data_IF_487892109244
#
_entry.id   IF_487892109244
#
_cell.length_a   1.000
_cell.length_b   1.000
_cell.length_c   1.000
_cell.angle_alpha   90.00
_cell.angle_beta   90.00
_cell.angle_gamma   90.00
#
_symmetry.space_group_name_H-M   'P 1'
#
loop_
_entity.id
_entity.type
_entity.pdbx_description
1 polymer ?
#
# COMPACT_ATOMS: atom_id res chain seq x y z
N UNK A 1 15.96 -21.16 -12.12
CA UNK A 1 15.42 -21.90 -11.89
C UNK A 1 16.46 -23.13 -11.16
N UNK A 2 15.47 -23.17 -9.88
CA UNK A 2 16.00 -23.85 -8.82
C UNK A 2 15.94 -25.22 -8.85
N UNK A 3 16.81 -26.02 -8.30
CA UNK A 3 16.37 -27.40 -8.23
C UNK A 3 15.06 -27.72 -7.96
N UNK A 4 14.24 -28.56 -8.69
CA UNK A 4 12.85 -29.32 -8.67
C UNK A 4 11.69 -27.84 -8.78
N UNK A 5 12.02 -27.14 -9.26
CA UNK A 5 11.01 -25.78 -8.89
C UNK A 5 9.67 -25.83 -9.77
N UNK A 6 9.69 -26.97 -11.03
CA UNK A 6 8.36 -27.10 -11.29
C UNK A 6 8.26 -28.36 -11.11
N UNK A 7 8.43 -29.34 -10.66
CA UNK A 7 7.32 -29.96 -9.93
C UNK A 7 7.20 -29.46 -8.42
N UNK A 8 7.27 -29.04 -7.39
CA UNK A 8 6.93 -28.24 -6.59
C UNK A 8 5.77 -27.11 -6.58
N UNK A 9 6.14 -26.48 -7.78
CA UNK A 9 5.20 -25.54 -8.80
C UNK A 9 3.65 -26.53 -9.16
N UNK A 10 4.01 -27.36 -9.70
CA UNK A 10 2.94 -28.04 -10.19
C UNK A 10 2.29 -29.47 -8.92
N UNK A 11 3.45 -29.13 -8.25
CA UNK A 11 2.17 -30.00 -6.88
C UNK A 11 1.34 -29.26 -6.47
N UNK A 12 1.93 -27.70 -5.71
CA UNK A 12 1.35 -26.98 -5.26
C UNK A 12 0.01 -26.42 -5.96
N UNK A 13 0.15 -25.89 -7.48
CA UNK A 13 -0.80 -25.78 -8.50
C UNK A 13 -2.15 -26.49 -8.24
N UNK A 14 -1.89 -27.81 -8.07
CA UNK A 14 -2.83 -28.77 -8.03
C UNK A 14 -3.81 -29.11 -6.83
N UNK A 15 -2.77 -29.02 -5.90
CA UNK A 15 -3.05 -28.72 -4.34
C UNK A 15 -3.84 -28.18 -3.93
N UNK A 16 -3.78 -26.29 -4.38
CA UNK A 16 -4.57 -25.68 -4.32
C UNK A 16 -5.26 -25.09 -5.54
N UNK A 17 -5.28 -25.68 -6.46
CA UNK A 17 -5.84 -25.67 -7.82
C UNK A 17 -7.23 -24.79 -7.39
N UNK A 18 -8.15 -25.16 -6.26
CA UNK A 18 -9.54 -24.11 -6.26
C UNK A 18 -9.21 -22.69 -6.02
N UNK A 19 -8.54 -22.57 -5.24
CA UNK A 19 -8.03 -21.09 -4.38
C UNK A 19 -7.28 -20.36 -5.26
N UNK A 20 -6.59 -21.04 -6.30
CA UNK A 20 -5.96 -20.44 -7.65
C UNK A 20 -7.29 -19.78 -8.35
N UNK A 21 -8.09 -21.02 -8.84
CA UNK A 21 -9.07 -20.47 -9.61
C UNK A 21 -10.05 -18.97 -9.18
N UNK A 22 -10.35 -19.54 -7.90
CA UNK A 22 -11.25 -18.51 -7.19
C UNK A 22 -10.28 -16.92 -7.22
N UNK A 23 -9.30 -16.73 -6.96
CA UNK A 23 -8.43 -15.94 -7.30
C UNK A 23 -8.30 -15.24 -8.66
N UNK A 24 -8.04 -15.68 -9.21
CA UNK A 24 -8.19 -15.47 -10.80
C UNK A 24 -9.70 -15.28 -11.32
N UNK A 25 -10.41 -15.71 -10.78
CA UNK A 25 -11.63 -15.65 -11.81
C UNK A 25 -12.38 -14.19 -10.74
N UNK A 26 -12.17 -13.89 -9.43
CA UNK A 26 -12.36 -12.46 -8.55
C UNK A 26 -11.30 -11.53 -9.44
N UNK A 27 -10.08 -12.02 -10.05
CA UNK A 27 -9.57 -10.25 -10.61
C UNK A 27 -10.28 -10.25 -12.24
N UNK A 28 -9.92 -11.37 -12.81
CA UNK A 28 -10.68 -11.33 -14.46
C UNK A 28 -12.13 -10.70 -14.32
N UNK A 29 -13.09 -10.96 -13.57
CA UNK A 29 -14.41 -10.52 -12.78
C UNK A 29 -14.08 -8.79 -12.73
N UNK A 30 -13.30 -8.89 -11.72
CA UNK A 30 -13.16 -7.12 -11.39
C UNK A 30 -12.34 -6.09 -12.54
N UNK A 31 -11.23 -7.15 -13.52
CA UNK A 31 -11.40 -6.29 -14.80
C UNK A 31 -12.24 -5.88 -15.64
N UNK A 32 -12.93 -7.21 -15.63
CA UNK A 32 -14.04 -6.63 -17.00
C UNK A 32 -15.11 -5.73 -16.63
N UNK A 33 -15.21 -5.08 -15.43
CA UNK A 33 -15.96 -4.55 -14.75
C UNK A 33 -16.26 -2.96 -15.69
N UNK A 34 -17.26 -2.35 -16.26
CA UNK A 34 -17.15 -1.43 -17.58
C UNK A 34 -16.73 0.00 -16.18
N UNK A 35 -15.06 -0.06 -15.98
CA UNK A 35 -14.86 1.56 -15.48
C UNK A 35 -15.02 2.70 -16.21
N UNK A 36 -15.23 2.81 -16.87
CA UNK A 36 -15.68 4.38 -18.07
C UNK A 36 -16.48 4.86 -17.75
N UNK A 37 -17.95 3.95 -17.43
CA UNK A 37 -19.00 5.01 -16.93
C UNK A 37 -18.96 5.48 -15.64
N UNK A 38 -17.99 5.40 -14.85
CA UNK A 38 -17.78 5.69 -13.78
C UNK A 38 -17.20 6.62 -13.85
N UNK A 39 -15.65 7.35 -14.56
CA UNK A 39 -15.04 7.88 -15.07
C UNK A 39 -15.56 9.14 -15.74
N UNK A 40 -16.64 8.73 -16.04
CA UNK A 40 -17.81 9.75 -16.84
C UNK A 40 -18.62 10.55 -15.90
N UNK A 41 -19.48 9.52 -14.76
CA UNK A 41 -20.13 10.24 -14.49
C UNK A 41 -20.00 10.79 -12.85
N UNK A 42 -18.77 10.33 -12.55
CA UNK A 42 -18.52 10.72 -10.96
C UNK A 42 -18.29 12.10 -10.80
N UNK A 43 -18.76 12.91 -10.16
CA UNK A 43 -18.46 14.16 -9.90
C UNK A 43 -17.10 14.46 -8.93
N UNK A 44 -15.50 13.73 -8.69
CA UNK A 44 -14.73 13.86 -8.46
C UNK A 44 -13.60 14.51 -9.35
N UNK A 45 -12.51 15.62 -9.16
CA UNK A 45 -11.98 16.42 -10.11
C UNK A 45 -11.03 15.39 -10.79
N UNK A 46 -10.99 15.76 -11.91
CA UNK A 46 -10.32 14.74 -13.11
C UNK A 46 -8.68 14.02 -12.51
N UNK A 47 -8.48 14.86 -11.97
CA UNK A 47 -6.43 14.38 -11.78
C UNK A 47 -7.19 13.34 -10.29
N UNK A 48 -8.03 13.53 -9.93
CA UNK A 48 -8.53 11.99 -8.30
C UNK A 48 -8.58 11.30 -9.10
N UNK A 49 -9.46 11.07 -10.33
CA UNK A 49 -10.06 9.92 -10.76
C UNK A 49 -8.95 9.28 -11.85
N UNK A 50 -8.24 9.79 -12.66
CA UNK A 50 -7.07 9.13 -13.02
C UNK A 50 -5.98 8.80 -11.85
N UNK A 51 -5.98 9.75 -11.04
CA UNK A 51 -4.98 8.53 -9.88
C UNK A 51 -5.34 7.26 -8.89
N UNK A 52 -6.79 7.62 -9.20
CA UNK A 52 -7.84 6.44 -8.26
C UNK A 52 -7.49 5.07 -9.66
N UNK A 53 -7.79 5.71 -10.86
CA UNK A 53 -7.68 4.31 -11.96
C UNK A 53 -6.44 3.95 -11.98
N UNK A 54 -5.10 4.62 -11.43
CA UNK A 54 -3.75 4.29 -11.66
C UNK A 54 -3.40 3.37 -10.69
N UNK A 55 -4.07 3.84 -9.32
CA UNK A 55 -4.08 2.77 -8.37
C UNK A 55 -4.61 1.70 -8.56
N UNK A 56 -5.88 1.79 -8.89
CA UNK A 56 -6.40 0.72 -9.18
C UNK A 56 -5.95 -0.54 -10.22
N UNK A 57 -5.58 -0.26 -11.39
CA UNK A 57 -4.73 -0.51 -12.21
C UNK A 57 -3.48 -1.30 -11.46
N UNK A 58 -2.51 -0.66 -10.35
CA UNK A 58 -1.30 -1.24 -9.57
C UNK A 58 -2.32 -1.91 -9.24
N UNK A 59 -2.89 -2.25 -8.19
CA UNK A 59 -3.90 -3.23 -7.17
C UNK A 59 -3.79 -4.66 -7.68
N UNK A 60 -4.68 -4.36 -9.38
CA UNK A 60 -4.96 -5.40 -10.31
C UNK A 60 -3.64 -6.25 -10.61
N UNK A 61 -2.44 -5.59 -11.06
CA UNK A 61 -1.25 -5.97 -11.51
C UNK A 61 -0.83 -6.63 -10.18
N UNK A 62 -0.87 -6.03 -8.92
CA UNK A 62 -0.24 -7.04 -7.57
C UNK A 62 -0.81 -8.30 -7.16
N UNK A 63 -1.93 -8.23 -7.53
CA UNK A 63 -3.23 -9.31 -7.48
C UNK A 63 -2.63 -10.44 -8.32
N UNK A 64 -2.29 -10.17 -9.52
CA UNK A 64 -1.70 -10.91 -10.37
C UNK A 64 -0.43 -11.26 -10.03
N UNK A 65 0.34 -10.30 -9.99
CA UNK A 65 1.46 -10.87 -9.25
C UNK A 65 1.49 -11.92 -8.44
N UNK A 66 1.37 -11.71 -7.36
CA UNK A 66 0.80 -12.54 -6.48
C UNK A 66 0.72 -14.14 -6.66
N UNK A 67 -0.76 -14.00 -7.41
CA UNK A 67 -1.15 -15.58 -8.25
C UNK A 67 -0.12 -15.88 -8.91
N UNK A 68 0.92 -15.41 -9.38
CA UNK A 68 1.84 -16.30 -10.18
C UNK A 68 3.23 -16.49 -9.50
N UNK A 69 3.20 -15.63 -8.52
CA UNK A 69 4.73 -16.05 -7.69
C UNK A 69 3.95 -17.06 -6.46
N UNK A 70 3.08 -16.93 -6.29
CA UNK A 70 2.26 -18.07 -5.36
C UNK A 70 2.75 -19.78 -6.42
N UNK A 71 1.56 -19.16 -7.78
CA UNK A 71 1.91 -20.51 -8.31
C UNK A 71 3.33 -20.89 -8.79
N UNK A 72 4.46 -20.17 -8.64
CA UNK A 72 5.57 -20.94 -8.46
C UNK A 72 6.12 -21.38 -7.16
N UNK A 73 5.43 -21.66 -6.02
CA UNK A 73 6.17 -21.73 -4.42
C UNK A 73 6.74 -20.59 -3.97
N UNK A 74 6.40 -19.69 -4.69
CA UNK A 74 7.16 -18.50 -4.12
C UNK A 74 6.72 -17.41 -3.32
N UNK A 75 6.72 -17.85 -2.25
CA UNK A 75 5.49 -16.91 -0.96
C UNK A 75 6.55 -15.52 -0.46
N UNK A 76 7.37 -15.83 -0.74
CA UNK A 76 8.13 -14.74 -0.31
C UNK A 76 8.03 -13.20 -1.06
N UNK A 77 8.37 -13.40 -2.50
CA UNK A 77 8.22 -12.37 -3.51
C UNK A 77 6.74 -12.15 -3.74
N UNK A 78 5.68 -13.10 -3.22
CA UNK A 78 4.44 -12.78 -3.38
C UNK A 78 4.18 -11.76 -1.57
N UNK A 79 4.87 -12.02 -0.64
CA UNK A 79 4.86 -11.36 0.34
C UNK A 79 4.98 -9.78 0.55
N UNK A 80 5.83 -10.25 -0.16
CA UNK A 80 6.49 -8.14 -0.67
C UNK A 80 5.19 -7.74 -1.56
N UNK A 81 5.08 -7.95 -2.57
CA UNK A 81 4.00 -7.77 -3.65
C UNK A 81 2.49 -7.41 -2.46
N UNK A 82 2.05 -8.88 -1.42
CA UNK A 82 0.82 -8.49 -0.96
C UNK A 82 1.09 -6.95 0.04
N UNK A 83 2.00 -6.30 0.39
CA UNK A 83 2.52 -5.78 1.20
C UNK A 83 2.18 -4.19 0.14
N UNK A 84 2.87 -4.72 -0.65
CA UNK A 84 2.60 -2.88 -1.79
C UNK A 84 1.29 -3.04 -2.53
N UNK A 85 1.03 -3.82 -2.31
CA UNK A 85 -1.16 -4.05 -2.53
C UNK A 85 -1.91 -3.33 -1.70
N UNK A 86 -1.18 -3.21 -0.42
CA UNK A 86 -2.16 -2.98 0.92
C UNK A 86 -1.88 -1.56 1.23
N UNK A 87 -0.48 -1.07 0.42
CA UNK A 87 -0.35 0.42 0.81
C UNK A 87 -1.08 0.87 -0.40
N UNK A 88 -1.58 0.20 -1.77
CA UNK A 88 -1.84 0.86 -3.23
C UNK A 88 -3.40 0.94 -2.93
N UNK A 89 -3.86 0.41 -1.95
CA UNK A 89 -4.98 -0.16 -1.57
C UNK A 89 -5.60 1.16 -0.50
N UNK A 90 -4.70 1.20 0.55
CA UNK A 90 -4.39 2.59 1.57
C UNK A 90 -4.90 3.83 0.95
N UNK A 91 -3.60 3.70 -0.12
CA UNK A 91 -3.34 5.16 -1.03
C UNK A 91 -4.92 5.62 -1.85
N UNK A 92 -5.50 4.26 -2.05
CA UNK A 92 -6.60 4.70 -3.27
C UNK A 92 -8.21 5.37 -2.16
N UNK A 93 -8.16 4.57 -0.81
CA UNK A 93 -9.56 4.93 -0.11
C UNK A 93 -8.43 6.18 0.75
N UNK A 94 -7.68 6.00 0.46
CA UNK A 94 -7.26 7.71 1.23
C UNK A 94 -7.95 8.47 0.45
N UNK A 95 -7.56 8.48 -1.03
CA UNK A 95 -7.94 9.47 -2.01
C UNK A 95 -9.53 9.55 -1.97
N UNK A 96 -9.89 8.69 -1.43
CA UNK A 96 -11.39 8.56 -2.35
C UNK A 96 -12.68 8.75 -1.42
N UNK A 97 -11.90 7.93 -0.12
CA UNK A 97 -13.05 8.21 1.15
C UNK A 97 -13.91 9.71 0.81
N UNK A 98 -15.13 9.47 1.48
CA UNK A 98 -15.52 10.89 0.96
C UNK A 98 -15.33 12.31 1.86
N UNK A 99 -15.20 11.68 3.18
CA UNK A 99 -14.52 12.70 4.71
C UNK A 99 -13.40 11.86 4.84
N UNK A 100 -11.79 12.79 5.23
CA UNK A 100 -11.18 12.45 5.62
C UNK A 100 -10.35 13.39 7.05
N UNK A 101 -10.84 13.23 7.98
CA UNK A 101 -9.90 14.21 8.88
C UNK A 101 -8.35 13.82 9.41
N UNK A 102 -7.50 15.07 9.30
CA UNK A 102 -5.99 14.64 9.84
C UNK A 102 -6.10 16.44 10.76
N UNK A 103 -5.26 16.59 11.87
CA UNK A 103 -5.12 17.39 12.62
C UNK A 103 -3.49 17.55 12.34
N UNK A 104 -3.15 19.02 12.47
CA UNK A 104 -1.57 19.62 11.97
C UNK A 104 -1.41 20.15 13.14
N UNK A 105 -0.17 19.51 13.91
CA UNK A 105 0.04 20.20 14.85
C UNK A 105 1.41 20.64 15.24
N UNK A 106 2.17 21.85 15.11
CA UNK A 106 3.68 21.82 15.56
C UNK A 106 4.42 20.73 17.45
N UNK A 107 5.38 20.48 16.94
CA UNK A 107 5.80 19.65 17.52
C UNK A 107 6.19 20.35 18.78
N UNK A 108 5.55 19.94 19.79
CA UNK A 108 6.14 20.19 21.09
C UNK A 108 7.05 19.30 21.98
N UNK A 109 8.35 19.41 22.63
CA UNK A 109 9.02 18.63 23.75
C UNK A 109 9.09 19.86 24.71
N UNK A 110 9.13 19.70 25.98
CA UNK A 110 9.36 20.00 27.10
C UNK A 110 8.42 21.41 27.04
N UNK A 111 7.26 21.62 26.70
CA UNK A 111 6.78 23.00 26.65
C UNK A 111 7.01 23.92 25.52
N UNK A 112 8.01 23.64 24.85
CA UNK A 112 8.67 24.49 23.61
C UNK A 112 8.52 23.79 22.59
N UNK A 113 7.78 24.76 21.44
CA UNK A 113 7.53 24.21 20.22
C UNK A 113 9.02 23.73 19.79
N UNK A 114 9.57 22.91 18.69
CA UNK A 114 10.32 22.51 18.11
C UNK A 114 10.45 22.98 16.89
N UNK A 115 11.76 23.61 16.86
CA UNK A 115 12.40 23.95 15.20
C UNK A 115 13.23 23.33 14.68
N UNK A 116 13.60 22.88 13.35
CA UNK A 116 14.44 22.89 12.49
C UNK A 116 15.94 23.83 12.99
N UNK A 117 17.32 23.29 12.38
CA UNK A 117 18.13 23.77 12.58
C UNK A 117 17.78 25.48 12.38
N UNK A 118 17.45 25.94 11.30
CA UNK A 118 17.05 26.93 10.40
C UNK A 118 15.96 27.82 11.16
N UNK A 119 15.84 27.43 12.31
CA UNK A 119 14.20 28.41 12.65
C UNK A 119 12.81 27.45 12.66
N UNK A 120 12.74 26.97 11.24
CA UNK A 120 11.24 26.97 11.26
C UNK A 120 10.84 26.03 11.92
N UNK A 121 9.52 26.26 12.41
CA UNK A 121 8.59 25.51 13.83
C UNK A 121 8.29 23.97 12.75
N UNK A 122 8.77 22.89 13.86
CA UNK A 122 8.21 21.47 13.10
C UNK A 122 6.85 21.13 13.04
N UNK A 123 6.11 19.84 12.22
CA UNK A 123 4.99 20.02 12.46
C UNK A 123 4.84 18.43 12.34
N UNK A 124 3.90 18.05 12.94
CA UNK A 124 3.35 16.26 12.97
C UNK A 124 1.77 16.16 12.24
N UNK A 125 1.34 15.59 11.63
CA UNK A 125 0.28 14.97 10.84
C UNK A 125 -0.46 13.89 12.23
N UNK A 126 -1.19 13.94 12.81
CA UNK A 126 -1.87 13.29 13.78
C UNK A 126 -3.41 12.41 13.44
N UNK A 127 -4.13 11.62 14.35
CA UNK A 127 -4.99 11.51 13.99
C UNK A 127 -5.93 12.36 14.72
N UNK A 128 -7.42 12.26 14.47
CA UNK A 128 -8.37 13.43 15.80
C UNK A 128 -8.31 12.68 17.05
N UNK A 129 -8.58 11.71 17.10
CA UNK A 129 -9.00 10.98 18.60
C UNK A 129 -7.42 10.99 18.97
N UNK A 130 -6.46 11.62 18.99
CA UNK A 130 -4.97 11.34 19.65
C UNK A 130 -4.94 12.98 20.15
N UNK A 131 -5.71 13.79 20.32
CA UNK A 131 -5.20 14.98 20.46
C UNK A 131 -6.71 16.25 21.31
N UNK A 132 -6.01 16.94 22.01
CA UNK A 132 -7.39 17.89 22.79
C UNK A 132 -8.41 18.47 20.99
N UNK A 133 -9.87 18.15 21.54
CA UNK A 133 -10.72 18.80 20.92
C UNK A 133 -10.71 20.10 20.51
N UNK A 134 -10.22 21.01 21.24
CA UNK A 134 -9.79 22.33 20.66
C UNK A 134 -9.24 22.69 19.51
N UNK A 135 -8.12 21.61 18.77
CA UNK A 135 -7.16 21.31 17.70
C UNK A 135 -7.88 21.76 16.43
N UNK A 136 -7.48 22.46 15.51
CA UNK A 136 -8.06 22.88 14.47
C UNK A 136 -8.27 21.53 13.50
N UNK A 137 -9.01 20.95 13.38
CA UNK A 137 -9.61 19.61 12.25
C UNK A 137 -9.72 20.38 10.84
N UNK A 138 -8.50 19.61 10.10
CA UNK A 138 -8.31 19.82 8.42
C UNK A 138 -9.08 19.00 7.79
N UNK A 139 -10.44 19.28 7.54
CA UNK A 139 -11.05 18.21 6.68
C UNK A 139 -10.61 18.17 4.93
N UNK A 140 -9.61 17.02 4.89
CA UNK A 140 -9.03 16.84 3.69
C UNK A 140 -9.92 16.74 2.36
N UNK A 141 -9.89 17.91 1.34
CA UNK A 141 -10.98 17.40 0.31
C UNK A 141 -10.19 16.20 -0.33
N UNK A 142 -10.70 15.55 -1.50
CA UNK A 142 -10.25 14.77 -2.22
C UNK A 142 -9.04 15.15 -3.22
N UNK A 143 -9.31 16.39 -4.11
CA UNK A 143 -8.29 17.35 -4.25
C UNK A 143 -6.97 17.52 -3.36
N UNK A 144 -7.55 17.94 -2.06
CA UNK A 144 -6.15 18.02 -1.32
C UNK A 144 -5.33 16.91 -1.31
N UNK A 145 -6.00 15.78 -1.05
CA UNK A 145 -5.81 14.39 -1.02
C UNK A 145 -4.78 13.94 -2.01
N UNK A 146 -5.40 14.26 -3.32
CA UNK A 146 -4.38 13.63 -4.36
C UNK A 146 -3.35 14.45 -4.59
N UNK A 147 -3.18 15.79 -4.17
CA UNK A 147 -1.88 16.39 -4.35
C UNK A 147 -0.72 16.01 -3.02
N UNK A 148 -1.25 15.91 -2.09
CA UNK A 148 -0.53 15.27 -1.66
C UNK A 148 0.35 14.12 -1.51
N UNK A 149 -0.57 13.36 -2.27
CA UNK A 149 -0.11 11.95 -2.76
C UNK A 149 0.95 12.51 -3.93
N UNK A 150 0.52 12.87 -4.63
CA UNK A 150 1.36 13.16 -6.02
C UNK A 150 2.70 14.11 -5.75
N UNK A 151 2.38 14.74 -4.51
CA UNK A 151 3.67 15.88 -4.00
C UNK A 151 4.72 14.78 -3.59
N UNK A 152 4.21 14.01 -2.74
CA UNK A 152 5.02 13.33 -1.51
C UNK A 152 5.91 12.44 -2.79
N UNK A 153 5.59 12.06 -3.94
CA UNK A 153 5.84 11.32 -4.68
C UNK A 153 7.04 11.80 -5.56
N UNK A 154 6.98 12.73 -5.90
CA UNK A 154 8.27 14.23 -6.08
C UNK A 154 9.55 14.24 -5.30
N UNK A 155 8.61 14.60 -3.56
CA UNK A 155 9.52 15.13 -2.54
C UNK A 155 10.35 13.69 -2.32
N UNK A 156 10.28 12.48 -2.24
CA UNK A 156 10.51 11.29 -2.35
C UNK A 156 11.92 11.68 -3.20
N UNK A 157 11.38 11.67 -4.77
CA UNK A 157 12.73 11.77 -5.79
C UNK A 157 13.39 12.70 -5.64
N UNK A 158 13.48 13.97 -5.31
CA UNK A 158 13.98 14.77 -4.94
C UNK A 158 14.90 14.33 -3.69
N UNK A 159 14.39 13.84 -2.74
CA UNK A 159 15.27 13.31 -1.53
C UNK A 159 16.39 12.39 -1.70
N UNK A 160 15.93 11.29 -2.75
CA UNK A 160 16.70 10.60 -3.09
C UNK A 160 17.96 10.50 -3.82
N UNK A 161 17.33 11.59 -4.95
CA UNK A 161 18.68 12.01 -6.09
C UNK A 161 19.74 12.72 -4.29
N UNK A 162 19.64 13.36 -3.83
CA UNK A 162 20.79 14.66 -3.19
C UNK A 162 20.92 13.49 -1.89
N UNK A 163 20.27 12.56 -1.38
CA UNK A 163 20.87 10.66 -0.92
C UNK A 163 22.26 10.44 -1.98
N UNK A 164 22.18 10.23 -2.98
CA UNK A 164 22.72 9.92 -3.70
C UNK A 164 23.95 10.81 -4.09
N UNK A 165 23.75 11.85 -4.45
CA UNK A 165 24.89 13.22 -4.50
C UNK A 165 25.76 13.03 -3.28
N UNK A 166 24.95 12.53 -1.86
CA UNK A 166 25.40 12.82 -0.61
C UNK A 166 26.73 11.59 0.01
N UNK A 167 26.30 10.90 -1.14
CA UNK A 167 27.54 9.42 -0.99
C UNK A 167 28.09 9.23 -1.81
N UNK A 168 29.12 10.08 -2.45
CA UNK A 168 30.26 10.33 -3.40
C UNK A 168 30.85 9.33 -4.54
N UNK A 169 30.25 8.17 -4.11
CA UNK A 169 30.77 6.89 -5.40
C UNK A 169 29.33 7.02 -6.18
N UNK A 170 28.08 7.65 -5.15
CA UNK A 170 26.79 7.60 -6.23
C UNK A 170 26.48 9.10 -6.88
N UNK A 171 27.58 9.85 -6.92
CA UNK A 171 26.91 11.30 -7.30
C UNK A 171 26.76 11.60 -8.43
N UNK A 172 27.15 10.68 -9.67
CA UNK A 172 26.87 10.53 -11.06
C UNK A 172 25.13 10.51 -10.95
N UNK A 173 25.12 9.16 -10.56
CA UNK A 173 23.46 8.60 -10.57
C UNK A 173 22.59 9.59 -9.83
N UNK A 174 22.90 10.52 -8.67
CA UNK A 174 22.47 11.53 -7.96
C UNK A 174 22.28 12.67 -9.08
N UNK A 175 22.95 13.28 -9.73
CA UNK A 175 23.01 13.86 -10.56
C UNK A 175 22.00 13.51 -11.95
N UNK A 176 22.11 12.65 -12.71
CA UNK A 176 21.26 12.03 -13.16
C UNK A 176 19.89 12.01 -13.04
N UNK A 177 19.50 11.34 -11.97
CA UNK A 177 18.34 11.67 -11.14
C UNK A 177 17.39 13.17 -10.91
N UNK A 178 18.41 13.92 -10.61
CA UNK A 178 18.05 15.34 -10.58
C UNK A 178 17.83 15.96 -11.63
N UNK A 179 18.50 15.38 -12.72
CA UNK A 179 18.09 16.11 -14.16
C UNK A 179 16.91 15.32 -14.71
N UNK A 180 16.07 14.32 -14.01
CA UNK A 180 14.87 13.83 -14.66
C UNK A 180 13.23 14.51 -13.74
N UNK A 181 13.92 15.62 -12.85
CA UNK A 181 12.94 16.04 -11.52
C UNK A 181 12.81 17.51 -12.35
N UNK A 182 11.51 17.92 -12.64
CA UNK A 182 10.69 18.76 -13.10
C UNK A 182 10.80 20.14 -12.10
N UNK A 183 11.69 21.41 -11.73
CA UNK A 183 11.95 21.56 -10.86
C UNK A 183 10.31 22.80 -10.68
N UNK A 184 9.63 23.04 -12.02
CA UNK A 184 8.32 23.62 -11.68
C UNK A 184 7.44 22.72 -11.25
N UNK A 185 7.47 21.43 -11.80
CA UNK A 185 6.34 20.85 -10.53
C UNK A 185 6.81 20.72 -9.12
N UNK A 186 8.06 20.59 -8.79
CA UNK A 186 8.53 20.42 -7.25
C UNK A 186 7.98 22.06 -6.56
N UNK A 187 7.79 23.16 -7.53
CA UNK A 187 7.26 24.36 -6.82
C UNK A 187 6.34 24.39 -6.83
N UNK A 188 5.47 23.93 -7.49
CA UNK A 188 3.86 24.26 -7.93
C UNK A 188 3.52 23.17 -7.03
N UNK A 189 4.10 22.08 -6.28
CA UNK A 189 4.01 21.05 -5.22
C UNK A 189 3.44 21.94 -4.02
N UNK A 190 5.22 22.56 -3.95
CA UNK A 190 5.01 23.39 -2.39
C UNK A 190 3.94 24.33 -2.46
N UNK A 191 3.61 25.01 -3.46
CA UNK A 191 2.48 26.48 -3.40
C UNK A 191 1.23 25.80 -3.42
N UNK A 192 0.86 24.24 -3.56
CA UNK A 192 -0.75 24.12 -3.30
C UNK A 192 -0.74 23.28 -2.07
N UNK A 193 0.55 22.85 -1.33
CA UNK A 193 0.28 22.30 -0.27
C UNK A 193 -0.02 23.10 1.23
N UNK A 194 1.23 24.49 0.84
CA UNK A 194 1.73 24.96 1.55
C UNK A 194 3.26 24.72 2.87
N UNK A 195 3.02 25.86 3.80
CA UNK A 195 4.36 25.14 4.43
C UNK A 195 4.57 24.04 5.41
N UNK A 196 3.22 24.05 6.01
CA UNK A 196 3.56 22.93 7.06
C UNK A 196 3.15 21.54 5.99
N UNK A 197 1.72 21.66 5.12
CA UNK A 197 1.71 20.39 4.62
C UNK A 197 3.58 19.44 4.11
N UNK A 198 4.13 20.75 3.45
CA UNK A 198 5.36 20.55 2.70
C UNK A 198 6.59 20.14 3.68
N UNK A 199 6.59 20.64 5.14
CA UNK A 199 7.46 19.76 6.43
C UNK A 199 6.94 19.19 6.42
N UNK A 200 5.40 18.08 6.58
CA UNK A 200 4.80 17.50 7.05
C UNK A 200 5.68 15.93 6.16
N UNK A 201 5.23 15.95 4.71
CA UNK A 201 5.75 15.37 3.69
C UNK A 201 7.50 15.08 3.73
N UNK A 202 7.80 16.19 3.66
CA UNK A 202 9.33 15.77 3.14
C UNK A 202 10.62 15.32 4.85
N UNK A 203 9.41 15.36 5.79
CA UNK A 203 10.29 14.93 7.19
C UNK A 203 9.50 13.51 7.36
N UNK A 204 8.06 12.98 7.26
CA UNK A 204 7.66 12.03 7.49
C UNK A 204 7.81 10.77 6.66
N UNK A 205 7.99 11.09 4.94
CA UNK A 205 8.02 10.44 3.98
C UNK A 205 6.93 9.60 4.26
N UNK A 206 5.85 10.11 4.30
CA UNK A 206 4.75 9.13 4.07
C UNK A 206 3.56 10.59 3.53
N UNK A 207 2.74 9.77 2.21
CA UNK A 207 1.76 10.38 1.33
C UNK A 207 0.58 11.47 2.37
N UNK A 208 0.21 10.90 3.97
CA UNK A 208 -1.01 11.19 4.22
C UNK A 208 -0.59 12.45 5.37
N UNK A 209 0.92 11.92 5.55
CA UNK A 209 1.69 12.47 6.68
C UNK A 209 1.50 11.70 8.16
N UNK A 210 0.48 10.61 8.18
CA UNK A 210 0.66 9.63 9.04
C UNK A 210 1.19 7.85 8.57
N UNK A 211 1.34 7.54 9.53
CA UNK A 211 2.42 6.08 9.49
C UNK A 211 1.28 5.14 8.56
N UNK A 212 1.32 4.36 8.35
CA UNK A 212 0.99 2.77 7.47
C UNK A 212 -0.72 2.49 8.67
N UNK A 213 0.23 2.29 10.01
CA UNK A 213 -0.85 1.80 11.31
C UNK A 213 -1.87 3.33 11.26
N UNK A 214 -1.35 4.45 11.31
CA UNK A 214 -2.60 5.26 11.92
C UNK A 214 -3.49 5.80 10.65
N UNK A 215 -3.00 5.42 9.26
CA UNK A 215 -3.80 5.83 8.21
C UNK A 215 -4.48 4.67 7.73
N UNK A 216 -4.19 3.25 8.34
CA UNK A 216 -5.00 2.44 8.27
C UNK A 216 -5.99 2.82 9.29
N UNK A 217 -5.98 2.59 10.77
CA UNK A 217 -6.98 2.58 11.60
C UNK A 217 -7.94 4.12 11.57
N UNK A 218 -7.31 5.39 10.87
CA UNK A 218 -8.13 6.52 10.44
C UNK A 218 -9.10 5.95 9.03
N UNK A 219 -8.70 5.47 8.17
CA UNK A 219 -9.34 4.84 7.48
C UNK A 219 -10.72 3.69 7.37
N UNK A 220 -10.61 2.79 8.90
CA UNK A 220 -11.42 1.96 8.41
C UNK A 220 -11.02 0.75 9.84
N UNK A 221 -11.50 0.32 10.48
CA UNK A 221 -10.92 -0.68 11.15
C UNK A 221 -10.88 -1.72 10.81
N UNK A 222 -11.62 -1.96 9.65
CA UNK A 222 -11.00 -3.48 8.70
C UNK A 222 -9.43 -3.74 8.13
N UNK A 223 -9.40 -1.97 7.35
CA UNK A 223 -8.13 -1.76 6.94
C UNK A 223 -6.98 -2.06 8.28
N UNK A 224 -7.49 -1.24 9.32
CA UNK A 224 -6.34 -1.59 10.43
C UNK A 224 -6.42 -3.07 10.97
N UNK A 225 -7.41 -3.85 10.84
CA UNK A 225 -7.50 -5.21 11.49
C UNK A 225 -6.33 -5.88 10.28
N UNK A 226 -6.18 -5.31 9.32
CA UNK A 226 -5.14 -6.27 8.29
C UNK A 226 -3.97 -5.78 8.46
N UNK A 227 -3.53 -4.04 8.81
CA UNK A 227 -2.53 -3.93 9.08
C UNK A 227 -1.89 -4.99 10.11
N UNK A 228 -2.55 -5.22 11.14
CA UNK A 228 -2.14 -5.72 12.65
C UNK A 228 -1.94 -7.21 12.09
N UNK A 229 -2.96 -7.99 11.67
CA UNK A 229 -2.97 -9.60 10.84
C UNK A 229 -2.04 -9.79 10.20
N UNK A 230 -1.43 -9.17 8.98
CA UNK A 230 -0.83 -9.16 7.93
C UNK A 230 0.60 -7.85 7.93
N UNK A 231 -0.02 -7.23 7.51
CA UNK A 231 1.37 -6.01 7.00
C UNK A 231 2.34 -5.69 8.38
N UNK A 232 1.83 -5.70 9.43
CA UNK A 232 3.19 -5.79 10.47
C UNK A 232 4.02 -6.74 10.66
N UNK A 233 3.69 -7.75 10.89
CA UNK A 233 3.58 -9.21 11.10
C UNK A 233 4.74 -8.96 9.86
N UNK A 234 4.76 -8.93 8.61
CA UNK A 234 5.37 -9.30 7.19
C UNK A 234 6.23 -7.81 7.12
N UNK A 235 5.89 -6.79 7.48
CA UNK A 235 7.07 -5.95 7.60
C UNK A 235 8.40 -6.09 8.56
N UNK A 236 7.70 -6.99 9.63
CA UNK A 236 9.23 -7.15 10.64
C UNK A 236 10.44 -8.10 9.75
N UNK A 237 9.13 -9.00 9.41
CA UNK A 237 10.30 -9.89 8.07
C UNK A 237 11.06 -9.73 7.34
N UNK A 238 10.44 -8.57 6.54
CA UNK A 238 11.61 -8.05 5.18
C UNK A 238 12.83 -7.04 5.45
N UNK A 239 12.03 -6.38 7.28
CA UNK A 239 13.80 -5.89 7.31
C UNK A 239 14.55 -6.42 8.66
N UNK A 240 14.22 -7.56 8.55
CA UNK A 240 15.96 -8.42 9.46
C UNK A 240 15.58 -9.90 9.50
N UNK A 241 14.48 -10.65 9.12
CA UNK A 241 14.57 -11.68 9.36
C UNK A 241 14.39 -12.60 8.18
N UNK A 242 14.92 -12.04 6.94
CA UNK A 242 13.89 -12.64 5.48
C UNK A 242 15.19 -13.85 5.23
N UNK A 243 16.42 -13.66 5.56
CA UNK A 243 17.71 -14.79 5.95
C UNK A 243 17.43 -15.87 6.41
N UNK A 244 15.86 -15.93 7.79
CA UNK A 244 15.56 -16.91 8.61
C UNK A 244 15.26 -17.66 7.63
N UNK A 245 14.06 -16.98 7.18
CA UNK A 245 12.68 -17.70 6.06
C UNK A 245 13.45 -19.12 5.24
N UNK A 246 14.76 -18.71 4.81
CA UNK A 246 15.32 -19.47 3.74
C UNK A 246 15.98 -20.99 4.59
N UNK A 247 15.76 -20.76 5.54
CA UNK A 247 16.81 -22.11 6.78
C UNK A 247 15.77 -23.10 7.63
N UNK A 248 15.63 -23.72 7.00
CA UNK A 248 14.92 -25.39 7.84
C UNK A 248 15.98 -25.67 8.22
N UNK A 249 14.97 -26.39 9.62
CA UNK A 249 15.43 -27.20 10.46
C UNK A 249 15.05 -28.79 10.05
N UNK A 250 16.41 -29.81 10.45
CA UNK A 250 15.74 -30.52 9.95
C UNK A 250 15.81 -31.34 10.46
N UNK A 251 15.14 -32.76 10.63
CA UNK A 251 14.41 -33.59 11.98
C UNK A 251 15.69 -34.38 12.72
N UNK A 252 17.12 -34.25 12.10
CA UNK A 252 18.35 -34.24 13.13
C UNK A 252 18.91 -33.16 13.58
N UNK A 253 18.56 -32.13 13.63
CA UNK A 253 18.50 -30.51 14.41
C UNK A 253 19.25 -29.85 13.12
N UNK A 254 20.13 -30.57 11.89
CA UNK A 254 21.17 -29.58 10.82
C UNK A 254 20.13 -28.75 10.33
N UNK A 255 20.90 -27.84 9.90
CA UNK A 255 19.86 -26.64 9.01
C UNK A 255 20.58 -26.59 7.31
N UNK A 256 19.00 -26.80 6.60
CA UNK A 256 19.14 -26.38 5.74
C UNK A 256 18.53 -25.68 4.83
N UNK A 257 19.22 -25.05 3.60
CA UNK A 257 18.45 -24.22 2.36
C UNK A 257 17.40 -24.78 2.14
N UNK A 258 16.46 -23.84 1.69
CA UNK A 258 14.72 -24.07 1.28
C UNK A 258 14.87 -22.94 0.04
N UNK A 259 14.96 -23.14 -1.24
CA UNK A 259 15.09 -22.50 -2.37
C UNK A 259 13.30 -22.42 -2.57
N UNK A 260 12.57 -22.84 -1.84
CA UNK A 260 11.07 -22.96 -2.30
C UNK A 260 10.10 -22.75 -0.65
N UNK A 261 9.00 -21.85 -0.77
CA UNK A 261 8.58 -21.48 -0.03
C UNK A 261 7.53 -23.14 0.50
N UNK A 262 7.29 -23.11 1.93
CA UNK A 262 6.18 -24.08 2.54
C UNK A 262 4.85 -24.20 1.44
N UNK A 263 4.10 -25.23 1.16
CA UNK A 263 2.99 -25.35 0.34
C UNK A 263 2.01 -24.67 1.61
N UNK A 264 2.02 -24.56 2.61
CA UNK A 264 0.92 -23.59 4.18
C UNK A 264 0.91 -22.57 3.81
N UNK A 265 2.65 -21.64 3.82
CA UNK A 265 2.75 -20.32 3.47
C UNK A 265 2.62 -20.06 2.37
N UNK A 266 2.54 -20.37 1.29
CA UNK A 266 1.49 -20.25 -0.23
C UNK A 266 0.11 -19.94 -0.33
N UNK A 267 -0.44 -20.93 0.16
CA UNK A 267 -2.25 -21.05 1.02
C UNK A 267 -2.69 -19.62 1.90
N UNK A 268 -1.59 -19.92 2.70
CA UNK A 268 -2.33 -18.84 3.90
C UNK A 268 -2.35 -17.34 2.90
N UNK A 269 -0.80 -17.10 1.98
CA UNK A 269 -0.70 -16.09 1.48
C UNK A 269 -1.60 -15.74 0.48
N UNK A 270 -2.40 -16.64 -0.26
CA UNK A 270 -3.33 -16.53 -1.84
C UNK A 270 -4.08 -16.22 -0.87
N UNK A 271 -4.76 -16.82 0.02
CA UNK A 271 -6.23 -16.40 1.16
C UNK A 271 -6.09 -14.73 1.38
N UNK A 272 -4.96 -14.50 1.76
CA UNK A 272 -4.65 -13.35 2.79
C UNK A 272 -4.51 -12.27 1.51
N UNK A 273 -4.26 -12.57 0.52
CA UNK A 273 -4.12 -10.93 -0.95
C UNK A 273 -5.31 -11.67 -1.38
N UNK A 274 -6.39 -12.51 -1.30
CA UNK A 274 -7.44 -12.71 -2.00
C UNK A 274 -8.75 -12.27 -1.11
N UNK A 275 -8.76 -12.04 0.20
CA UNK A 275 -9.40 -11.38 0.94
C UNK A 275 -9.28 -9.93 1.08
N UNK A 276 -7.71 -9.68 1.02
CA UNK A 276 -7.64 -8.12 0.93
C UNK A 276 -7.74 -7.50 -0.58
N UNK A 277 -7.41 -8.25 -1.56
CA UNK A 277 -8.17 -7.80 -3.04
C UNK A 277 -9.78 -7.39 -2.96
N UNK A 278 -10.60 -8.29 -2.57
CA UNK A 278 -11.85 -8.22 -2.13
C UNK A 278 -12.34 -7.39 -1.06
N UNK A 279 -11.61 -7.18 -0.39
CA UNK A 279 -12.17 -5.96 0.47
C UNK A 279 -11.92 -4.26 -0.45
N UNK A 280 -10.54 -4.29 -1.09
CA UNK A 280 -10.49 -3.22 -1.94
C UNK A 280 -12.01 -3.07 -3.06
N UNK A 281 -12.18 -4.37 -3.29
CA UNK A 281 -13.29 -4.18 -4.37
C UNK A 281 -14.56 -3.59 -3.73
N UNK A 282 -15.03 -3.44 -2.49
CA UNK A 282 -15.95 -3.10 -1.73
C UNK A 282 -15.94 -2.06 -1.25
N UNK A 283 -15.14 -1.61 -0.46
CA UNK A 283 -14.28 -0.42 -0.24
C UNK A 283 -14.37 0.48 -1.67
N UNK A 284 -13.99 0.17 -2.62
CA UNK A 284 -14.04 0.68 -3.67
C UNK A 284 -15.73 1.00 -4.60
N UNK A 285 -16.79 0.29 -4.47
CA UNK A 285 -17.96 0.18 -4.45
C UNK A 285 -18.75 0.99 -3.36
N UNK A 286 -18.74 0.68 -2.07
CA UNK A 286 -19.33 1.40 -0.71
C UNK A 286 -19.13 3.15 -1.28
N UNK A 287 -17.61 3.29 -1.02
CA UNK A 287 -17.35 4.32 -1.11
C UNK A 287 -18.14 5.57 -2.22
N UNK A 288 -17.67 5.01 -3.64
CA UNK A 288 -17.74 5.87 -4.27
C UNK A 288 -18.63 5.04 -5.48
N UNK A 289 -18.87 3.59 -5.84
CA UNK A 289 -19.91 3.66 -6.93
C UNK A 289 -19.07 2.61 -7.62
N UNK A 290 -17.75 2.35 -7.45
CA UNK A 290 -16.82 2.09 -8.51
C UNK A 290 -17.01 0.30 -8.25
N UNK A 291 -17.32 -0.33 -9.31
CA UNK A 291 -17.97 -1.26 -9.32
C UNK A 291 -19.23 -2.43 -9.85
N UNK A 292 -19.25 -3.42 -10.22
CA UNK A 292 -20.69 -4.29 -10.65
C UNK A 292 -21.80 -3.86 -9.68
N UNK A 293 -22.46 -2.99 -9.23
CA UNK A 293 -23.86 -2.73 -7.94
C UNK A 293 -24.23 -4.15 -7.91
N UNK A 294 -24.06 -5.05 -7.07
CA UNK A 294 -25.00 -6.40 -6.49
C UNK A 294 -24.45 -7.65 -6.83
N UNK A 295 -23.52 -7.54 -7.79
CA UNK A 295 -22.68 -8.48 -8.16
C UNK A 295 -21.26 -9.26 -7.28
N UNK A 296 -21.11 -8.97 -6.36
CA UNK A 296 -19.95 -8.69 -5.67
C UNK A 296 -20.63 -9.86 -4.69
N UNK A 297 -22.03 -9.88 -4.11
CA UNK A 297 -22.42 -10.61 -3.67
C UNK A 297 -23.23 -11.94 -4.00
N UNK A 298 -22.73 -12.25 -4.86
CA UNK A 298 -22.42 -13.90 -5.50
C UNK A 298 -20.40 -14.15 -5.78
N UNK A 299 -19.59 -13.54 -4.99
CA UNK A 299 -18.52 -14.16 -4.46
C UNK A 299 -18.13 -14.28 -3.17
N UNK A 300 -19.58 -13.40 -2.24
CA UNK A 300 -19.45 -13.99 -1.11
C UNK A 300 -19.53 -14.78 -0.79
N UNK A 301 -20.87 -15.77 -1.03
CA UNK A 301 -20.70 -17.20 -0.94
C UNK A 301 -19.74 -18.31 -1.24
N UNK A 302 -19.19 -17.92 -1.87
CA UNK A 302 -17.82 -18.94 -2.80
C UNK A 302 -16.68 -18.71 -1.98
N UNK A 303 -16.38 -17.66 -1.65
CA UNK A 303 -15.47 -16.49 -0.88
C UNK A 303 -15.43 -17.39 0.56
N UNK A 304 -16.78 -17.15 1.27
CA UNK A 304 -16.68 -18.13 2.72
C UNK A 304 -16.69 -19.44 2.66
N UNK A 305 -16.47 -20.32 1.83
CA UNK A 305 -16.73 -21.55 1.32
C UNK A 305 -15.31 -22.16 1.20
N UNK A 306 -14.44 -21.07 0.31
CA UNK A 306 -13.49 -21.39 0.25
C UNK A 306 -12.15 -21.07 1.49
N UNK A 307 -12.71 -19.69 2.20
CA UNK A 307 -11.47 -19.07 2.64
C UNK A 307 -11.53 -19.34 3.84
N UNK A 308 -13.37 -19.21 4.66
CA UNK A 308 -13.26 -19.15 6.06
C UNK A 308 -13.94 -20.57 6.43
N UNK A 309 -13.68 -21.44 5.90
CA UNK A 309 -14.40 -22.77 6.54
C UNK A 309 -13.17 -23.65 6.92
N UNK A 310 -12.67 -22.86 7.90
CA UNK A 310 -11.62 -23.30 9.14
C UNK A 310 -12.49 -22.89 10.42
#
# INVERSE_FOLDING_TARGET
MFPDEEKYSSEVRKQFSKEFAFAREMLEFWLATKKDSWLDKNPLPTQTKRLAMGLHTQACRQMRTIIEECSRCESFGAEVTARCMFETILALVFILKPKVHVVTNPVVKDGQHLKTKDGVLRYSAKRPDTIDPESPYNELSHEFRTRLYLSHMLFQQVEHAEKCRRLGDSKQLGDMLANLINPDQVATATQWLGPIWTYILQERGQYSGLNVAELSLLLSPDLFRWYVTMYGPQSLFVHGLNAVVHVRTHADGSLGSAFQSDPDEVHRLLNVSAILFRLFMLEMEQDIGFGAAGQLANFQNEFDQIYLKD
#
